data_IF_404299354941
#
_entry.id   IF_404299354941
#
_cell.length_a   1.000
_cell.length_b   1.000
_cell.length_c   1.000
_cell.angle_alpha   90.00
_cell.angle_beta   90.00
_cell.angle_gamma   90.00
#
_symmetry.space_group_name_H-M   'P 1'
#
loop_
_entity.id
_entity.type
_entity.pdbx_description
1 polymer ?
#
# COMPACT_ATOMS: atom_id res chain seq x y z
N UNK A 1 -16.00 -12.59 8.33
CA UNK A 1 -14.97 -11.37 8.27
C UNK A 1 -14.66 -11.21 6.41
N UNK A 2 -14.87 -9.92 5.86
CA UNK A 2 -14.61 -9.57 4.91
C UNK A 2 -13.27 -9.22 5.05
N UNK A 3 -12.18 -9.72 3.64
CA UNK A 3 -11.19 -8.94 3.91
C UNK A 3 -10.78 -7.12 3.70
N UNK A 4 -11.55 -6.84 3.17
CA UNK A 4 -11.49 -5.23 3.86
C UNK A 4 -11.65 -4.56 4.83
N UNK A 5 -12.30 -5.75 5.83
CA UNK A 5 -13.01 -5.42 7.43
C UNK A 5 -11.88 -5.71 8.35
N UNK A 6 -11.02 -7.22 7.75
CA UNK A 6 -9.90 -7.55 8.50
C UNK A 6 -8.89 -6.24 8.56
N UNK A 7 -8.85 -5.47 7.81
CA UNK A 7 -7.59 -4.67 7.01
C UNK A 7 -7.83 -3.03 7.84
N UNK A 8 -9.13 -2.71 8.06
CA UNK A 8 -9.64 -1.85 8.54
C UNK A 8 -9.27 -1.67 10.25
N UNK A 9 -9.87 -3.28 10.41
CA UNK A 9 -9.61 -3.35 12.12
C UNK A 9 -8.23 -3.39 12.77
N UNK A 10 -7.57 -4.07 12.01
CA UNK A 10 -5.85 -4.11 11.74
C UNK A 10 -4.96 -3.06 12.02
N UNK A 11 -5.81 -1.91 11.16
CA UNK A 11 -5.11 -0.29 11.07
C UNK A 11 -5.55 0.21 12.59
N UNK A 12 -7.39 0.27 12.52
CA UNK A 12 -7.82 0.71 14.32
C UNK A 12 -7.17 -0.06 15.14
N UNK A 13 -6.97 -0.87 15.51
CA UNK A 13 -5.63 -1.29 16.43
C UNK A 13 -4.53 -0.82 16.59
N UNK A 14 -3.84 -1.17 15.46
CA UNK A 14 -2.40 -0.31 15.50
C UNK A 14 -2.25 0.55 15.75
N UNK A 15 -3.23 1.78 15.42
CA UNK A 15 -3.25 3.63 15.34
C UNK A 15 -3.60 3.86 16.98
N UNK A 16 -4.42 2.71 17.69
CA UNK A 16 -4.30 2.84 19.04
C UNK A 16 -3.32 2.10 19.71
N UNK A 17 -2.71 1.57 19.31
CA UNK A 17 -0.97 1.18 20.22
C UNK A 17 -0.10 2.48 20.11
N UNK A 18 -0.18 2.71 18.57
CA UNK A 18 1.28 3.67 18.52
C UNK A 18 0.80 4.40 17.03
N UNK A 19 1.29 5.48 17.03
CA UNK A 19 1.66 6.59 16.08
C UNK A 19 2.59 6.84 15.74
N UNK A 20 2.97 7.16 14.33
CA UNK A 20 3.79 7.90 13.95
C UNK A 20 4.08 9.02 14.63
N UNK A 21 5.36 9.76 14.56
CA UNK A 21 5.91 11.26 15.27
C UNK A 21 6.15 11.63 13.95
N UNK A 22 6.34 13.46 14.33
CA UNK A 22 7.34 14.44 13.48
C UNK A 22 8.77 13.96 13.71
N UNK A 23 9.14 13.41 12.36
CA UNK A 23 10.76 13.05 12.06
C UNK A 23 10.97 11.34 11.72
N UNK A 24 10.00 10.61 12.03
CA UNK A 24 9.92 9.75 12.29
C UNK A 24 9.73 9.15 10.51
N UNK A 25 10.96 8.10 10.37
CA UNK A 25 10.80 7.76 8.48
C UNK A 25 9.20 6.26 8.20
N UNK A 26 8.89 6.25 6.92
CA UNK A 26 7.95 5.36 7.02
C UNK A 26 7.91 4.96 5.67
N UNK A 27 8.54 4.06 5.32
CA UNK A 27 8.61 3.36 4.00
C UNK A 27 7.31 2.69 3.49
N UNK A 28 7.43 3.15 1.85
CA UNK A 28 6.47 2.49 1.27
C UNK A 28 6.95 1.56 0.13
N UNK A 29 6.28 0.44 0.10
CA UNK A 29 6.44 -0.51 -0.97
C UNK A 29 5.58 -1.39 -1.72
N UNK A 30 5.70 -1.42 -3.13
CA UNK A 30 4.81 -2.38 -4.20
C UNK A 30 4.69 -3.73 -4.63
N UNK A 31 4.44 -4.30 -4.04
CA UNK A 31 4.13 -5.44 -4.49
C UNK A 31 2.88 -6.52 -5.37
N UNK A 32 3.43 -6.85 -6.21
CA UNK A 32 2.63 -7.50 -7.41
C UNK A 32 2.36 -9.41 -7.23
N UNK A 33 1.65 -9.45 -6.63
CA UNK A 33 1.18 -11.20 -6.09
C UNK A 33 1.19 -11.75 -7.56
N UNK A 34 2.00 -12.32 -8.16
CA UNK A 34 2.06 -13.21 -9.29
C UNK A 34 1.10 -14.59 -9.07
N UNK A 35 1.07 -14.73 -8.25
CA UNK A 35 0.23 -15.98 -7.65
C UNK A 35 -1.52 -16.00 -7.98
N UNK A 36 -1.78 -14.78 -7.92
CA UNK A 36 -3.26 -14.48 -8.25
C UNK A 36 -3.38 -14.20 -10.03
N UNK A 37 -2.53 -14.34 -11.12
CA UNK A 37 -2.40 -14.14 -11.73
C UNK A 37 -3.89 -15.11 -12.58
N UNK A 38 -4.55 -14.30 -13.57
CA UNK A 38 -5.75 -15.19 -13.98
C UNK A 38 -5.37 -14.97 -15.88
N UNK A 39 -5.97 -15.60 -16.39
CA UNK A 39 -5.65 -15.55 -18.27
C UNK A 39 -4.53 -15.30 -18.19
N UNK A 40 -3.55 -16.14 -18.02
CA UNK A 40 -1.61 -16.21 -17.95
C UNK A 40 -1.44 -16.29 -19.65
N UNK A 41 -2.17 -16.24 -20.48
CA UNK A 41 -1.99 -16.99 -21.52
C UNK A 41 -1.83 -15.95 -22.65
N UNK A 42 -3.03 -14.41 -22.13
CA UNK A 42 -2.86 -14.27 -23.35
C UNK A 42 -2.74 -12.31 -22.73
N UNK A 43 -3.05 -11.03 -23.53
CA UNK A 43 -2.46 -9.68 -23.15
C UNK A 43 -3.66 -9.47 -22.26
N UNK A 44 -4.12 -10.12 -21.94
CA UNK A 44 -5.57 -9.85 -20.46
C UNK A 44 -4.94 -10.62 -18.72
N UNK A 45 -3.53 -10.81 -19.05
CA UNK A 45 -3.21 -10.62 -17.72
C UNK A 45 -3.44 -10.17 -16.87
N UNK A 46 -4.38 -10.88 -15.86
CA UNK A 46 -5.20 -9.63 -14.80
C UNK A 46 -4.46 -10.65 -12.95
N UNK A 47 -3.73 -9.72 -12.38
CA UNK A 47 -3.42 -10.15 -10.93
C UNK A 47 -3.23 -8.98 -10.31
N UNK A 48 -3.34 -9.32 -8.58
CA UNK A 48 -3.81 -8.58 -7.45
C UNK A 48 -2.13 -7.71 -7.66
N UNK A 49 -2.29 -6.61 -6.85
CA UNK A 49 -0.97 -6.05 -6.21
C UNK A 49 -1.33 -5.14 -5.03
N UNK A 50 -0.80 -5.16 -3.97
CA UNK A 50 -0.61 -4.55 -2.75
C UNK A 50 0.84 -3.14 -2.40
N UNK A 51 -0.05 -2.09 -2.22
CA UNK A 51 1.55 -1.34 -1.60
C UNK A 51 1.00 -1.18 -0.11
N UNK A 52 2.17 -0.93 0.30
CA UNK A 52 2.04 -1.14 2.05
C UNK A 52 2.83 0.19 2.31
N UNK A 53 2.61 0.67 3.50
CA UNK A 53 3.40 1.86 4.27
C UNK A 53 3.75 1.38 5.67
N UNK A 54 5.11 1.08 5.49
CA UNK A 54 5.65 0.78 7.19
C UNK A 54 6.58 1.58 7.66
N UNK A 55 6.15 1.77 8.84
CA UNK A 55 7.02 2.78 9.70
C UNK A 55 7.67 2.23 10.51
N UNK A 56 9.20 2.56 10.73
CA UNK A 56 10.57 1.26 10.99
C UNK A 56 10.86 1.79 12.72
N UNK A 57 10.58 2.72 12.96
CA UNK A 57 10.78 3.07 14.22
C UNK A 57 9.74 2.21 15.18
N UNK A 58 8.44 2.36 14.64
CA UNK A 58 7.03 1.73 15.71
C UNK A 58 7.09 0.32 15.11
N UNK A 59 7.82 0.01 14.14
CA UNK A 59 7.60 -1.76 13.40
C UNK A 59 6.45 -2.52 13.13
N UNK A 60 5.53 -1.55 12.53
CA UNK A 60 4.42 -1.36 11.87
C UNK A 60 4.30 -1.01 10.65
N UNK A 61 3.28 -1.88 9.79
CA UNK A 61 2.24 -1.19 8.58
C UNK A 61 1.33 -0.83 9.14
N UNK A 62 1.86 1.10 8.73
CA UNK A 62 0.39 2.26 8.94
C UNK A 62 -1.27 2.10 7.71
N UNK A 63 -0.66 1.80 6.56
CA UNK A 63 -1.63 1.23 5.39
C UNK A 63 -1.55 0.46 4.38
N UNK A 64 -2.07 -0.03 4.26
CA UNK A 64 -1.92 -1.04 2.83
C UNK A 64 -3.71 -1.44 2.20
N UNK A 65 -3.06 -1.24 0.89
CA UNK A 65 -4.42 -1.35 -0.02
C UNK A 65 -3.65 -2.38 -1.23
N UNK A 66 -4.97 -3.16 -1.48
CA UNK A 66 -4.87 -4.17 -2.56
C UNK A 66 -5.32 -3.35 -3.82
N UNK A 67 -5.40 -3.90 -4.91
CA UNK A 67 -5.63 -3.27 -6.27
C UNK A 67 -5.09 -4.21 -7.58
N UNK A 68 -6.34 -4.39 -8.26
CA UNK A 68 -6.32 -4.82 -9.46
C UNK A 68 -5.41 -4.69 -10.43
N UNK A 69 -4.55 -5.11 -11.11
CA UNK A 69 -3.34 -4.23 -12.46
C UNK A 69 -3.90 -3.71 -13.34
N UNK A 70 -5.36 -3.84 -13.34
CA UNK A 70 -6.58 -3.48 -14.35
C UNK A 70 -7.61 -2.37 -14.04
N UNK A 71 -8.00 -2.25 -12.88
CA UNK A 71 -8.73 -1.72 -12.24
C UNK A 71 -8.68 0.06 -11.72
N UNK A 72 -7.38 -0.33 -10.97
CA UNK A 72 -6.84 1.02 -10.42
C UNK A 72 -4.84 0.84 -10.95
N UNK A 73 -4.41 2.04 -10.91
CA UNK A 73 -2.81 2.22 -10.88
C UNK A 73 -2.37 2.19 -10.09
N UNK A 74 -1.06 1.29 -9.67
CA UNK A 74 -0.81 1.72 -8.55
C UNK A 74 -0.12 3.22 -7.53
N UNK A 75 -0.04 4.50 -8.46
CA UNK A 75 0.15 5.38 -8.30
C UNK A 75 -1.45 5.98 -7.90
N UNK A 76 -2.03 5.82 -8.04
CA UNK A 76 -3.56 6.17 -7.56
C UNK A 76 -3.62 5.85 -6.53
N UNK A 77 -3.61 4.70 -6.03
CA UNK A 77 -3.60 3.70 -4.68
C UNK A 77 -2.63 4.45 -3.75
N UNK A 78 -1.45 4.80 -4.34
CA UNK A 78 -0.27 5.21 -3.06
C UNK A 78 -1.19 6.64 -3.04
N UNK A 79 -1.74 7.72 -4.10
CA UNK A 79 -2.34 8.92 -3.35
C UNK A 79 -2.94 8.90 -2.26
N UNK A 80 -3.79 7.67 -2.43
CA UNK A 80 -4.97 7.39 -1.53
C UNK A 80 -4.59 6.96 0.04
N UNK A 81 -3.54 6.15 -0.38
CA UNK A 81 -2.78 5.69 1.09
C UNK A 81 -2.16 7.13 1.57
N UNK A 82 -1.52 8.11 0.82
CA UNK A 82 -0.33 9.22 1.67
C UNK A 82 -1.42 9.97 2.24
N UNK A 83 -2.70 10.20 1.88
CA UNK A 83 -3.48 10.87 2.37
C UNK A 83 -4.20 10.52 3.58
N UNK A 84 -3.72 9.60 4.04
CA UNK A 84 -3.99 8.73 5.32
C UNK A 84 -2.65 9.28 6.44
N UNK A 85 -1.72 9.64 5.62
CA UNK A 85 -0.52 10.14 6.29
C UNK A 85 -0.35 11.48 6.86
N UNK A 86 -1.07 12.27 6.08
CA UNK A 86 -0.84 14.37 5.59
C UNK A 86 -0.65 14.27 7.11
N UNK A 87 -0.38 15.24 7.34
CA UNK A 87 -0.03 16.50 8.46
C UNK A 87 0.58 15.56 9.91
N UNK A 88 1.48 14.28 9.70
CA UNK A 88 2.09 13.89 10.64
C UNK A 88 3.31 14.16 10.92
N UNK A 89 3.86 14.91 9.85
CA UNK A 89 5.42 15.43 9.91
C UNK A 89 6.45 14.30 9.53
N UNK A 90 6.23 13.24 8.92
CA UNK A 90 6.99 12.04 8.80
C UNK A 90 7.85 12.30 7.45
N UNK A 91 9.07 11.82 7.01
CA UNK A 91 9.75 11.24 6.22
C UNK A 91 9.08 10.10 5.12
N UNK A 92 8.61 9.88 3.80
CA UNK A 92 8.64 9.04 3.49
C UNK A 92 9.74 8.84 2.24
N UNK A 93 9.58 7.15 2.33
CA UNK A 93 10.64 6.88 1.01
C UNK A 93 9.88 6.00 0.32
N UNK A 94 9.88 5.53 -1.26
CA UNK A 94 8.76 5.04 -1.50
C UNK A 94 9.83 4.56 -2.73
N UNK A 95 10.09 3.21 -2.25
CA UNK A 95 10.77 2.43 -2.91
C UNK A 95 9.98 1.62 -4.19
N UNK A 96 10.60 2.01 -5.90
CA UNK A 96 10.57 1.81 -7.20
C UNK A 96 9.13 1.57 -6.94
N UNK A 97 8.07 2.67 -6.66
CA UNK A 97 6.67 2.52 -7.49
C UNK A 97 7.02 2.08 -8.97
N UNK A 98 6.63 0.97 -9.32
CA UNK A 98 7.13 0.56 -10.69
C UNK A 98 6.54 1.43 -11.98
N UNK A 99 7.29 1.92 -12.06
CA UNK A 99 7.64 3.07 -12.53
C UNK A 99 6.40 3.64 -13.52
N UNK A 100 5.40 4.66 -13.50
CA UNK A 100 4.36 5.29 -14.80
C UNK A 100 5.31 4.09 -15.76
N UNK A 101 4.25 3.39 -16.07
CA UNK A 101 4.33 2.95 -17.76
C UNK A 101 3.33 3.86 -18.65
N UNK A 102 4.73 5.09 -18.78
CA UNK A 102 4.64 6.31 -20.25
C UNK A 102 4.60 5.08 -21.00
N UNK A 103 3.93 4.80 -21.79
CA UNK A 103 3.48 4.47 -23.66
C UNK A 103 2.03 4.52 -23.81
#
# INVERSE_FOLDING_TARGET
MKKSELVATFFQWAGEQTSPMAGDFVSGDGKSLKSTVNDYGNQKQDFSSTVSFYAQKIGIVLALAEFGNKQMGEWEVVINLLALLEGKGITLSLDALHSQKKR
#
